data_IF_240117925527
#
_entry.id   IF_240117925527
#
_cell.length_a   1.000
_cell.length_b   1.000
_cell.length_c   1.000
_cell.angle_alpha   90.00
_cell.angle_beta   90.00
_cell.angle_gamma   90.00
#
_symmetry.space_group_name_H-M   'P 1'
#
loop_
_entity.id
_entity.type
_entity.pdbx_description
1 polymer ?
#
# COMPACT_ATOMS: atom_id res chain seq x y z
N UNK A 1 -17.87 -5.98 -9.76
CA UNK A 1 -16.56 -5.67 -8.61
C UNK A 1 -17.12 -5.62 -7.09
N UNK A 2 -16.75 -6.36 -6.15
CA UNK A 2 -17.33 -6.20 -5.02
C UNK A 2 -16.02 -5.82 -4.63
N UNK A 3 -15.83 -5.29 -3.21
CA UNK A 3 -14.84 -4.43 -1.87
C UNK A 3 -13.56 -5.07 -2.31
N UNK A 4 -13.63 -6.46 -2.08
CA UNK A 4 -12.61 -7.27 -1.26
C UNK A 4 -11.99 -7.45 -3.53
N UNK A 5 -12.23 -7.79 -3.96
CA UNK A 5 -11.91 -7.37 -5.36
C UNK A 5 -11.38 -6.40 -5.68
N UNK A 6 -11.72 -5.06 -5.67
CA UNK A 6 -11.73 -3.66 -5.84
C UNK A 6 -10.11 -3.67 -5.05
N UNK A 7 -10.18 -3.88 -3.86
CA UNK A 7 -8.80 -3.68 -2.69
C UNK A 7 -7.88 -4.50 -3.57
N UNK A 8 -8.24 -5.87 -3.61
CA UNK A 8 -6.78 -6.74 -4.18
C UNK A 8 -6.55 -6.06 -5.63
N UNK A 9 -7.05 -5.28 -6.61
CA UNK A 9 -6.97 -5.11 -7.89
C UNK A 9 -5.92 -3.92 -7.66
N UNK A 10 -6.21 -3.08 -6.33
CA UNK A 10 -5.21 -1.56 -6.11
C UNK A 10 -4.10 -1.98 -5.41
N UNK A 11 -4.34 -2.83 -4.64
CA UNK A 11 -2.97 -3.49 -3.84
C UNK A 11 -2.07 -4.18 -4.66
N UNK A 12 -2.49 -4.92 -5.62
CA UNK A 12 -1.65 -5.26 -6.20
C UNK A 12 -1.36 -4.29 -8.05
N UNK A 13 -2.13 -3.31 -8.26
CA UNK A 13 -1.17 -2.14 -8.97
C UNK A 13 -0.06 -1.52 -8.20
N UNK A 14 -0.78 -0.95 -6.98
CA UNK A 14 0.33 -0.42 -5.79
C UNK A 14 1.65 -0.97 -5.51
N UNK A 15 1.74 -2.76 -5.75
CA UNK A 15 2.37 -3.36 -5.47
C UNK A 15 3.78 -3.81 -6.80
N UNK A 16 2.90 -3.70 -8.20
CA UNK A 16 3.52 -3.88 -9.28
C UNK A 16 4.36 -2.26 -9.47
N UNK A 17 3.96 -1.32 -8.95
CA UNK A 17 4.41 -0.05 -9.28
C UNK A 17 5.78 -0.14 -8.56
N UNK A 18 5.52 -0.36 -6.92
CA UNK A 18 6.80 -0.64 -6.47
C UNK A 18 7.93 -1.54 -6.77
N UNK A 19 7.40 -2.15 -7.45
CA UNK A 19 8.74 -3.11 -7.81
C UNK A 19 9.08 -3.03 -8.97
N UNK A 20 8.33 -2.02 -9.69
CA UNK A 20 9.64 -1.67 -11.14
C UNK A 20 10.13 -0.45 -10.52
N UNK A 21 10.30 -0.36 -9.64
CA UNK A 21 11.46 0.73 -8.75
C UNK A 21 12.29 -0.35 -8.27
N UNK A 22 13.97 0.28 -8.03
CA UNK A 22 14.76 -0.36 -7.61
C UNK A 22 15.16 -1.29 -6.39
N UNK A 23 13.73 -1.30 -5.75
CA UNK A 23 13.43 -2.05 -4.08
C UNK A 23 14.49 -1.52 -3.16
N UNK A 24 15.10 -0.52 -3.60
CA UNK A 24 16.01 0.09 -2.61
C UNK A 24 15.22 0.89 -1.70
N UNK A 25 15.83 1.55 -0.56
CA UNK A 25 15.10 2.54 0.61
C UNK A 25 15.59 3.94 -0.02
N UNK A 26 14.52 4.92 0.11
CA UNK A 26 14.94 5.92 -0.35
C UNK A 26 15.76 7.05 0.24
N UNK A 27 16.85 7.95 0.19
CA UNK A 27 17.07 8.76 0.88
C UNK A 27 17.41 10.01 0.46
N UNK A 28 17.39 11.07 1.56
CA UNK A 28 17.57 12.82 1.26
C UNK A 28 18.73 12.59 1.86
N UNK A 29 19.39 13.88 0.33
CA UNK A 29 20.70 14.26 0.95
C UNK A 29 19.92 16.04 1.39
N UNK A 30 20.96 16.94 1.66
CA UNK A 30 21.03 17.85 2.11
C UNK A 30 20.87 19.04 0.82
N UNK A 31 21.17 18.50 0.00
CA UNK A 31 21.02 19.42 -1.17
C UNK A 31 19.27 19.47 -1.63
N UNK A 32 18.05 18.62 -1.21
CA UNK A 32 17.00 18.79 -1.46
C UNK A 32 16.79 17.21 -2.88
N UNK A 33 18.12 16.49 -3.17
CA UNK A 33 17.80 15.20 -3.83
C UNK A 33 17.58 14.05 -3.26
N UNK A 34 16.65 13.40 -3.61
CA UNK A 34 16.15 11.71 -3.03
C UNK A 34 17.12 10.97 -4.39
N UNK A 35 17.55 9.78 -3.66
CA UNK A 35 18.74 8.73 -4.18
C UNK A 35 18.68 7.32 -3.52
N UNK A 36 18.60 6.39 -3.83
CA UNK A 36 19.17 4.77 -3.78
C UNK A 36 19.71 4.78 -2.68
N UNK A 37 19.80 4.09 -1.41
CA UNK A 37 20.64 3.50 -0.71
C UNK A 37 20.28 2.39 -0.34
N UNK A 38 21.70 1.28 -0.76
CA UNK A 38 22.91 1.23 -1.39
C UNK A 38 22.74 1.73 -2.92
N UNK A 39 23.84 2.07 -3.53
CA UNK A 39 23.31 2.63 -4.89
C UNK A 39 23.21 1.32 -5.20
N UNK A 40 22.21 1.10 -6.46
CA UNK A 40 21.94 0.35 -7.71
C UNK A 40 23.40 -0.62 -7.99
N UNK A 41 23.25 -1.69 -8.12
CA UNK A 41 24.38 -2.87 -8.48
C UNK A 41 24.46 -2.39 -10.17
N UNK A 42 23.60 -1.95 -10.87
CA UNK A 42 22.99 -1.60 -12.33
C UNK A 42 24.15 -0.32 -12.42
N UNK A 43 24.56 0.08 -11.48
CA UNK A 43 24.92 1.74 -11.79
C UNK A 43 26.86 1.56 -11.18
N UNK A 44 27.01 0.36 -10.68
CA UNK A 44 27.96 -0.11 -9.66
C UNK A 44 29.43 0.88 -10.30
N UNK A 45 29.47 0.75 -11.68
CA UNK A 45 30.60 1.27 -12.20
C UNK A 45 30.81 3.14 -12.47
N UNK A 46 29.75 3.56 -11.68
CA UNK A 46 29.55 5.17 -11.25
C UNK A 46 29.08 4.77 -9.42
N UNK A 47 29.77 5.49 -8.75
CA UNK A 47 29.59 5.08 -7.56
C UNK A 47 29.09 6.31 -6.66
N UNK A 48 28.08 6.60 -7.58
CA UNK A 48 26.83 7.77 -7.50
C UNK A 48 25.58 6.81 -7.36
N UNK A 49 24.66 7.11 -5.91
CA UNK A 49 23.38 6.93 -5.86
C UNK A 49 22.51 6.98 -7.14
N UNK A 50 22.03 5.84 -7.42
CA UNK A 50 20.54 5.71 -8.31
C UNK A 50 20.18 7.43 -8.27
N UNK A 51 19.98 8.59 -8.96
CA UNK A 51 19.08 9.67 -8.88
C UNK A 51 17.82 9.14 -8.94
N UNK A 52 16.40 9.32 -7.81
CA UNK A 52 15.62 9.54 -7.98
C UNK A 52 14.83 10.28 -8.28
N UNK A 53 14.93 11.69 -7.36
CA UNK A 53 14.21 13.16 -7.57
C UNK A 53 15.09 13.81 -7.15
N UNK A 54 14.03 15.50 -7.40
CA UNK A 54 14.81 16.52 -6.76
C UNK A 54 13.58 17.31 -6.15
N UNK A 55 13.67 17.34 -4.93
CA UNK A 55 12.62 18.57 -4.65
C UNK A 55 12.78 19.83 -4.08
N UNK A 56 12.08 20.86 -3.84
CA UNK A 56 11.91 21.90 -4.05
C UNK A 56 12.58 22.97 -3.12
N UNK A 57 12.14 21.63 -1.69
CA UNK A 57 12.36 21.98 -0.28
C UNK A 57 12.85 20.49 0.57
N UNK A 58 13.49 20.40 1.79
CA UNK A 58 13.64 19.78 1.98
C UNK A 58 12.61 18.92 2.59
N UNK A 59 11.20 19.46 3.07
CA UNK A 59 10.26 18.64 3.14
C UNK A 59 9.25 18.03 2.40
N UNK A 60 9.33 18.32 1.22
CA UNK A 60 9.14 17.60 0.01
C UNK A 60 10.03 16.68 -0.62
N UNK A 61 11.25 16.85 -0.03
CA UNK A 61 11.94 15.63 -0.15
C UNK A 61 11.86 14.76 1.23
N UNK A 62 11.76 14.80 2.11
CA UNK A 62 11.26 14.05 3.35
C UNK A 62 10.44 13.41 3.05
N UNK A 63 9.33 14.33 2.42
CA UNK A 63 8.06 13.20 2.10
C UNK A 63 8.21 12.45 1.20
N UNK A 64 8.74 12.76 -0.57
CA UNK A 64 9.17 11.86 -1.10
C UNK A 64 10.15 10.21 -0.95
N UNK A 65 10.82 10.46 -0.05
CA UNK A 65 11.70 9.60 0.37
C UNK A 65 11.38 8.80 1.46
N UNK A 66 10.43 9.21 2.17
CA UNK A 66 9.38 8.24 3.08
C UNK A 66 8.16 7.81 2.51
N UNK A 67 7.93 7.70 1.19
CA UNK A 67 6.72 6.89 0.62
C UNK A 67 7.82 5.99 -0.41
N UNK A 68 8.76 5.50 -0.04
CA UNK A 68 9.61 4.80 -1.08
C UNK A 68 9.27 3.95 -1.41
N UNK A 69 9.71 2.47 -2.39
CA UNK A 69 8.70 1.18 -2.70
C UNK A 69 8.93 0.37 -1.73
N UNK A 70 10.07 0.00 -0.61
CA UNK A 70 9.74 -0.66 0.24
C UNK A 70 9.09 -0.30 1.29
N UNK A 71 8.82 0.23 1.93
CA UNK A 71 7.34 0.68 2.47
C UNK A 71 6.10 0.62 1.88
N UNK A 72 6.10 0.67 1.00
CA UNK A 72 4.79 0.61 -0.08
C UNK A 72 4.61 -0.93 -0.06
N UNK A 73 5.34 -2.09 -0.36
CA UNK A 73 5.45 -2.96 -0.54
C UNK A 73 5.23 -3.94 0.80
N UNK A 74 5.79 -3.40 2.26
CA UNK A 74 5.28 -3.51 3.33
C UNK A 74 4.22 -2.91 3.67
N UNK A 75 3.27 -2.26 3.19
CA UNK A 75 1.96 -1.21 3.64
C UNK A 75 1.03 -2.20 2.56
N UNK A 76 1.04 -2.82 1.83
CA UNK A 76 0.67 -4.04 0.82
C UNK A 76 0.77 -5.66 1.71
N UNK A 77 1.65 -5.44 1.55
CA UNK A 77 2.03 -7.09 2.45
C UNK A 77 0.90 -6.94 3.72
N UNK A 78 1.05 -6.11 4.71
CA UNK A 78 -0.08 -5.50 5.71
C UNK A 78 -1.53 -5.89 5.25
N UNK A 79 -1.81 -5.39 4.75
CA UNK A 79 -3.54 -4.91 4.03
C UNK A 79 -3.45 -6.14 3.76
N UNK A 80 -2.58 -6.84 2.59
CA UNK A 80 -3.43 -8.38 2.15
C UNK A 80 -3.87 -9.35 3.41
N UNK A 81 -2.87 -9.25 4.32
CA UNK A 81 -3.20 -10.15 5.48
C UNK A 81 -5.08 -9.33 6.47
N UNK A 82 -4.68 -8.52 6.03
CA UNK A 82 -6.50 -7.77 6.87
C UNK A 82 -7.30 -8.15 5.94
N UNK A 83 -7.15 -8.33 4.38
CA UNK A 83 -8.16 -8.52 3.46
C UNK A 83 -8.22 -10.64 3.54
N UNK A 84 -7.21 -10.87 3.88
CA UNK A 84 -7.18 -12.51 3.87
C UNK A 84 -8.09 -12.93 5.26
N UNK A 85 -7.60 -12.26 6.58
CA UNK A 85 -8.56 -12.53 7.38
C UNK A 85 -9.31 -11.80 7.71
N UNK A 86 -10.37 -11.12 6.97
CA UNK A 86 -11.57 -11.01 6.83
C UNK A 86 -12.42 -11.53 5.95
N UNK A 87 -11.91 -12.33 4.78
CA UNK A 87 -12.49 -13.48 3.67
C UNK A 87 -12.60 -14.70 4.74
N UNK A 88 -11.32 -15.00 5.21
CA UNK A 88 -11.39 -16.29 6.06
C UNK A 88 -12.33 -16.09 7.05
N UNK A 89 -12.66 -15.18 8.30
CA UNK A 89 -13.90 -14.82 8.74
C UNK A 89 -14.95 -15.04 7.81
N UNK A 90 -15.17 -14.77 6.85
CA UNK A 90 -16.61 -14.62 6.03
C UNK A 90 -16.84 -15.75 6.11
N UNK A 91 -15.66 -16.73 5.71
CA UNK A 91 -15.95 -17.74 4.83
C UNK A 91 -16.64 -19.12 6.25
N UNK A 92 -15.46 -18.86 7.72
CA UNK A 92 -16.16 -19.50 8.48
C UNK A 92 -17.15 -19.06 9.02
N UNK A 93 -17.97 -17.73 8.58
CA UNK A 93 -19.60 -17.43 9.25
C UNK A 93 -20.19 -18.21 8.21
N UNK A 94 -20.02 -18.30 6.82
CA UNK A 94 -21.03 -18.88 5.85
C UNK A 94 -20.69 -20.37 6.34
N UNK A 95 -19.73 -21.19 6.97
CA UNK A 95 -20.08 -22.45 6.91
C UNK A 95 -20.56 -22.96 8.47
N UNK A 96 -19.98 -22.41 9.27
CA UNK A 96 -20.42 -22.26 10.97
C UNK A 96 -21.82 -22.08 11.49
N UNK A 97 -22.23 -21.96 12.72
CA UNK A 97 -22.96 -21.33 13.48
C UNK A 97 -22.84 -19.79 13.73
N UNK A 98 -23.77 -18.72 12.99
CA UNK A 98 -23.66 -18.12 13.49
C UNK A 98 -24.50 -17.00 14.44
N UNK A 99 -23.78 -16.56 15.16
CA UNK A 99 -23.43 -15.69 16.47
C UNK A 99 -23.92 -14.49 16.34
N UNK A 100 -24.55 -13.65 17.31
CA UNK A 100 -24.42 -12.40 17.02
C UNK A 100 -23.46 -11.55 17.42
N UNK A 101 -22.30 -12.06 17.96
CA UNK A 101 -21.46 -11.42 18.24
C UNK A 101 -20.53 -11.54 17.22
N UNK A 102 -20.15 -12.71 16.65
CA UNK A 102 -19.69 -13.29 15.34
C UNK A 102 -19.98 -12.13 14.07
N UNK A 103 -21.14 -12.01 13.83
CA UNK A 103 -22.18 -11.07 12.83
C UNK A 103 -21.47 -9.73 13.45
N UNK A 104 -21.29 -8.99 14.39
CA UNK A 104 -21.41 -8.23 14.81
C UNK A 104 -19.56 -7.46 14.55
N UNK A 105 -18.65 -8.80 15.03
CA UNK A 105 -17.31 -8.49 14.31
C UNK A 105 -16.80 -8.56 12.72
N UNK A 106 -17.62 -9.00 12.13
CA UNK A 106 -17.64 -9.05 10.81
C UNK A 106 -18.14 -8.28 10.12
N UNK A 107 -18.81 -7.23 10.58
CA UNK A 107 -19.16 -5.67 10.29
C UNK A 107 -18.31 -4.72 10.93
N UNK A 108 -17.67 -5.33 11.51
CA UNK A 108 -16.51 -4.21 11.88
C UNK A 108 -15.18 -4.11 11.03
N UNK A 109 -15.45 -5.66 11.03
CA UNK A 109 -14.10 -5.94 9.70
C UNK A 109 -14.16 -5.11 8.02
N UNK A 110 -15.22 -5.40 7.67
CA UNK A 110 -15.92 -4.87 6.80
C UNK A 110 -16.07 -2.86 6.93
N UNK A 111 -16.03 -2.73 7.84
CA UNK A 111 -15.99 -1.20 8.20
C UNK A 111 -14.27 -0.82 7.80
N UNK A 112 -13.19 -1.89 8.44
CA UNK A 112 -11.63 -1.33 8.41
C UNK A 112 -11.37 -1.73 6.74
N UNK A 113 -12.21 -2.31 5.42
CA UNK A 113 -11.89 -2.56 4.66
C UNK A 113 -12.22 -1.41 3.86
N UNK A 114 -13.51 -0.85 4.33
CA UNK A 114 -14.04 0.42 3.16
C UNK A 114 -13.11 1.72 3.58
N UNK A 115 -12.74 1.83 5.20
CA UNK A 115 -11.22 3.21 5.57
C UNK A 115 -10.07 2.64 4.38
N UNK A 116 -9.88 1.01 4.44
CA UNK A 116 -8.82 1.05 3.54
C UNK A 116 -8.88 1.35 2.27
N UNK A 117 -10.26 1.13 1.71
CA UNK A 117 -10.47 1.85 0.14
C UNK A 117 -10.82 3.53 0.04
N UNK A 118 -10.17 4.32 1.07
CA UNK A 118 -10.54 5.36 1.15
C UNK A 118 -9.65 6.28 0.36
N UNK A 119 -8.61 6.23 0.06
CA UNK A 119 -6.46 6.57 -0.72
C UNK A 119 -7.42 6.47 -2.02
N UNK A 120 -7.94 5.48 -2.57
CA UNK A 120 -8.40 5.41 -3.89
C UNK A 120 -10.03 5.34 -3.96
N UNK A 121 -10.67 6.83 -3.52
CA UNK A 121 -11.73 7.44 -3.19
C UNK A 121 -12.11 8.03 -4.74
N UNK A 122 -10.92 8.56 -5.47
CA UNK A 122 -11.01 9.03 -6.41
C UNK A 122 -10.73 8.34 -7.80
N UNK A 123 -10.94 7.02 -7.68
CA UNK A 123 -10.87 6.15 -8.73
C UNK A 123 -12.01 5.53 -9.21
N UNK A 124 -12.11 5.28 -10.53
CA UNK A 124 -13.44 5.22 -11.09
C UNK A 124 -14.26 4.11 -11.12
N UNK A 125 -13.38 3.50 -10.72
CA UNK A 125 -14.30 1.69 -10.03
C UNK A 125 -15.07 1.38 -8.57
N UNK A 126 -14.39 2.73 -7.79
CA UNK A 126 -14.87 3.02 -6.02
C UNK A 126 -16.26 3.59 -6.81
N UNK A 127 -17.21 2.77 -5.40
CA UNK A 127 -18.18 3.21 -5.20
C UNK A 127 -18.83 3.73 -4.34
N UNK A 128 -20.02 4.96 -4.01
CA UNK A 128 -19.95 5.58 -2.88
C UNK A 128 -20.47 5.20 -2.00
N UNK A 129 -21.06 4.05 -2.29
CA UNK A 129 -21.85 2.85 -1.24
C UNK A 129 -20.47 2.02 -0.03
N UNK A 130 -19.17 2.37 -0.76
CA UNK A 130 -18.37 1.76 0.31
C UNK A 130 -17.86 2.73 1.27
N UNK A 131 -18.04 3.87 0.93
CA UNK A 131 -17.77 4.81 1.83
C UNK A 131 -18.21 4.73 3.49
N UNK A 132 -17.11 4.81 4.24
CA UNK A 132 -18.03 4.93 5.77
C UNK A 132 -19.08 5.63 6.43
#
# INVERSE_FOLDING_TARGET
MDLVEFLRARLARDEQIARDCSGLPWQTASSGTIHTDPPSPQDADDAASSHVAKAENGAYAEHIARHDPARTLAQVAAVRQIVDDYEKQAWILDRGHRTPELEAAQVVRENVLRRLALPYASHPAYRDDWRP
#
